data_IF_448475955853
#
_entry.id   IF_448475955853
#
_cell.length_a   1.000
_cell.length_b   1.000
_cell.length_c   1.000
_cell.angle_alpha   90.00
_cell.angle_beta   90.00
_cell.angle_gamma   90.00
#
_symmetry.space_group_name_H-M   'P 1'
#
loop_
_entity.id
_entity.type
_entity.pdbx_description
1 polymer ?
#
# COMPACT_ATOMS: atom_id res chain seq x y z
N UNK A 1 -21.66 13.24 3.11
CA UNK A 1 -21.13 12.16 1.64
C UNK A 1 -20.19 11.26 2.72
N UNK A 2 -20.63 10.01 2.76
CA UNK A 2 -19.82 8.89 3.20
C UNK A 2 -18.50 8.11 2.57
N UNK A 3 -17.57 8.47 2.91
CA UNK A 3 -16.08 7.72 2.89
C UNK A 3 -15.71 6.62 3.72
N UNK A 4 -15.27 5.39 3.39
CA UNK A 4 -14.55 5.08 3.71
C UNK A 4 -12.70 4.63 3.90
N UNK A 5 -12.79 4.33 4.88
CA UNK A 5 -10.94 4.28 5.07
C UNK A 5 -10.61 2.78 4.74
N UNK A 6 -9.05 2.66 4.71
CA UNK A 6 -8.28 1.76 4.19
C UNK A 6 -7.18 1.88 4.63
N UNK A 7 -6.72 0.48 5.31
CA UNK A 7 -5.24 0.68 6.12
C UNK A 7 -4.78 0.02 4.77
N UNK A 8 -3.35 0.24 4.34
CA UNK A 8 -2.40 -0.27 4.08
C UNK A 8 -1.07 0.08 5.04
N UNK A 9 -1.06 -1.14 5.65
CA UNK A 9 0.31 -2.09 6.29
C UNK A 9 1.71 -1.86 5.50
N UNK A 10 2.97 -1.15 5.80
CA UNK A 10 3.95 -0.52 5.59
C UNK A 10 4.91 -1.39 6.38
N UNK A 11 5.60 -2.74 6.07
CA UNK A 11 7.00 -3.11 7.42
C UNK A 11 7.73 -2.09 7.03
N UNK A 12 8.55 -2.56 8.59
CA UNK A 12 10.09 -1.45 8.72
C UNK A 12 10.97 -2.05 8.13
N UNK A 13 10.65 -2.13 6.75
CA UNK A 13 12.36 -2.56 5.79
C UNK A 13 13.23 -1.16 5.51
N UNK A 14 14.15 -1.37 5.05
CA UNK A 14 14.98 0.00 4.86
C UNK A 14 14.50 0.36 3.46
N UNK A 15 14.01 -0.14 2.49
CA UNK A 15 13.12 0.65 1.42
C UNK A 15 11.92 1.54 1.76
N UNK A 16 11.40 1.51 3.26
CA UNK A 16 9.80 1.59 3.93
C UNK A 16 9.79 2.88 2.87
N UNK A 17 10.33 4.22 3.03
CA UNK A 17 10.09 5.29 2.48
C UNK A 17 9.68 5.33 0.56
N UNK A 18 10.78 4.50 -0.05
CA UNK A 18 10.29 4.29 -1.59
C UNK A 18 9.01 3.49 -1.29
N UNK A 19 8.60 2.21 -0.79
CA UNK A 19 7.68 1.71 -0.75
C UNK A 19 5.98 2.59 -0.43
N UNK A 20 5.94 3.76 0.68
CA UNK A 20 5.18 4.18 0.91
C UNK A 20 4.60 5.34 -0.37
N UNK A 21 6.28 6.18 -0.91
CA UNK A 21 5.84 6.87 -2.38
C UNK A 21 4.90 6.10 -3.35
N UNK A 22 5.56 4.85 -3.73
CA UNK A 22 5.20 3.93 -4.42
C UNK A 22 3.52 4.16 -4.08
N UNK A 23 3.19 3.17 -3.19
CA UNK A 23 2.17 3.18 -2.72
C UNK A 23 0.90 4.60 -2.87
N UNK A 24 1.79 5.49 -2.64
CA UNK A 24 1.00 7.28 -2.50
C UNK A 24 0.58 7.16 -3.82
N UNK A 25 1.54 6.85 -4.72
CA UNK A 25 1.59 7.33 -6.02
C UNK A 25 0.41 6.66 -7.18
N UNK A 26 0.60 5.19 -6.57
CA UNK A 26 -0.55 4.20 -7.10
C UNK A 26 -1.80 4.64 -6.72
N UNK A 27 -1.72 4.75 -5.77
CA UNK A 27 -3.55 5.39 -5.24
C UNK A 27 -3.66 6.37 -5.83
N UNK A 28 -2.85 7.58 -5.65
CA UNK A 28 -3.77 8.79 -5.92
C UNK A 28 -3.78 8.67 -7.69
N UNK A 29 -3.14 8.04 -8.76
CA UNK A 29 -3.14 7.40 -10.22
C UNK A 29 -4.74 6.85 -9.95
N UNK A 30 -4.99 5.61 -9.31
CA UNK A 30 -6.21 5.05 -9.74
C UNK A 30 -7.31 5.60 -9.12
N UNK A 31 -7.22 6.59 -7.89
CA UNK A 31 -8.41 6.99 -7.09
C UNK A 31 -8.00 8.88 -6.98
N UNK A 32 -8.48 9.47 -7.94
CA UNK A 32 -7.94 10.91 -7.73
C UNK A 32 -8.43 11.46 -7.05
N UNK A 33 -9.74 11.33 -6.15
CA UNK A 33 -10.55 11.97 -4.69
C UNK A 33 -10.16 11.11 -3.52
N UNK A 34 -9.53 10.36 -3.66
CA UNK A 34 -8.26 9.69 -2.73
C UNK A 34 -7.97 10.70 -1.76
N UNK A 35 -7.88 10.84 -0.64
CA UNK A 35 -6.60 11.25 0.19
C UNK A 35 -5.84 10.00 0.84
N UNK A 36 -4.54 10.32 1.34
CA UNK A 36 -3.93 9.08 1.56
C UNK A 36 -3.03 9.95 2.89
N UNK A 37 -2.80 9.70 4.25
CA UNK A 37 -2.36 9.70 5.16
C UNK A 37 -1.11 9.04 5.63
N UNK A 38 -0.29 9.35 6.24
CA UNK A 38 0.73 8.52 6.73
C UNK A 38 0.17 8.42 8.31
N UNK A 39 0.14 7.48 9.24
CA UNK A 39 -0.33 6.86 10.41
C UNK A 39 0.52 6.14 11.29
N UNK A 40 0.51 6.22 12.35
CA UNK A 40 1.68 4.74 13.08
C UNK A 40 0.62 3.72 12.93
N UNK A 41 1.31 2.68 12.96
CA UNK A 41 0.80 0.84 13.12
C UNK A 41 0.11 1.15 14.63
N UNK A 42 0.29 -0.46 14.76
CA UNK A 42 -0.44 -0.96 16.26
C UNK A 42 1.15 -1.33 16.79
N UNK A 43 2.25 -1.23 15.90
CA UNK A 43 3.46 -2.06 16.57
C UNK A 43 4.19 -0.84 16.39
N UNK A 44 5.16 -0.37 17.44
CA UNK A 44 5.90 0.72 16.99
C UNK A 44 7.05 1.02 15.82
N UNK A 45 6.93 0.04 15.70
CA UNK A 45 7.98 0.35 13.81
C UNK A 45 6.94 0.37 12.70
N UNK A 46 5.61 0.27 13.08
CA UNK A 46 4.80 -0.37 11.55
C UNK A 46 4.44 1.32 11.31
N UNK A 47 4.21 1.42 9.81
CA UNK A 47 3.68 2.42 9.17
C UNK A 47 2.01 1.95 8.51
N UNK A 48 1.25 3.02 8.56
CA UNK A 48 0.36 2.32 7.82
C UNK A 48 0.08 3.55 7.06
N UNK A 49 -0.26 3.34 5.80
CA UNK A 49 -1.08 4.43 4.82
C UNK A 49 -2.57 4.32 4.66
N UNK A 50 -3.15 5.25 5.73
CA UNK A 50 -4.53 5.58 5.78
C UNK A 50 -4.97 6.18 4.07
N UNK A 51 -6.01 5.61 3.75
CA UNK A 51 -6.72 5.88 2.19
C UNK A 51 -7.99 5.80 2.49
N UNK A 52 -8.37 7.56 2.15
CA UNK A 52 -9.89 8.11 2.63
C UNK A 52 -11.03 8.19 1.23
N UNK A 53 -11.42 6.87 0.59
CA UNK A 53 -11.90 7.39 -0.54
C UNK A 53 -13.49 7.31 -0.09
N UNK A 54 -14.25 8.09 -1.55
CA UNK A 54 -15.81 7.92 -1.42
C UNK A 54 -16.29 6.48 -1.70
N UNK A 55 -17.47 6.55 -0.66
CA UNK A 55 -18.08 5.40 -0.40
C UNK A 55 -18.50 4.13 -2.05
N UNK A 56 -18.99 5.03 -3.09
CA UNK A 56 -19.08 4.76 -4.12
C UNK A 56 -17.94 3.96 -5.10
N UNK A 57 -16.73 4.31 -4.47
CA UNK A 57 -15.23 3.86 -5.15
C UNK A 57 -15.03 2.33 -4.28
N UNK A 58 -15.77 2.15 -3.55
CA UNK A 58 -15.55 0.69 -2.40
C UNK A 58 -15.16 -0.42 -3.47
N UNK A 59 -16.12 -0.57 -4.56
CA UNK A 59 -16.20 -1.88 -5.60
C UNK A 59 -14.67 -1.95 -6.77
N UNK A 60 -14.37 -0.58 -6.88
CA UNK A 60 -13.63 -0.29 -7.31
C UNK A 60 -12.27 -0.12 -6.75
N UNK A 61 -11.95 0.23 -5.75
CA UNK A 61 -10.84 -0.06 -4.65
C UNK A 61 -10.49 -1.69 -4.36
N UNK A 62 -11.64 -2.87 -4.23
CA UNK A 62 -11.39 -4.32 -4.23
C UNK A 62 -11.10 -5.22 -5.75
N UNK A 63 -11.10 -4.53 -6.70
CA UNK A 63 -10.74 -4.52 -7.66
C UNK A 63 -9.23 -4.38 -8.34
N UNK A 64 -8.93 -3.08 -7.82
CA UNK A 64 -7.67 -2.79 -7.80
C UNK A 64 -7.09 -3.32 -6.94
N UNK A 65 -7.24 -3.55 -5.73
CA UNK A 65 -6.05 -3.98 -4.75
C UNK A 65 -6.06 -5.43 -4.72
N UNK A 66 -7.06 -6.54 -5.21
CA UNK A 66 -7.04 -7.71 -6.40
C UNK A 66 -5.79 -7.67 -6.76
N UNK A 67 -5.77 -6.69 -8.09
CA UNK A 67 -4.67 -6.62 -8.92
C UNK A 67 -3.26 -6.27 -8.52
N UNK A 68 -2.86 -6.08 -7.29
CA UNK A 68 -2.19 -4.82 -6.80
C UNK A 68 -1.45 -6.25 -6.16
N UNK A 69 -2.52 -7.16 -5.57
CA UNK A 69 -1.39 -8.24 -4.63
C UNK A 69 -0.63 -9.46 -5.53
N UNK A 70 -1.71 -9.81 -6.62
CA UNK A 70 -0.69 -10.04 -7.67
C UNK A 70 0.61 -9.66 -8.43
N UNK A 71 0.97 -8.08 -7.99
CA UNK A 71 2.03 -7.46 -8.88
C UNK A 71 2.97 -7.94 -7.65
N UNK A 72 2.90 -7.32 -6.54
CA UNK A 72 3.83 -7.41 -5.25
C UNK A 72 4.49 -9.19 -4.92
N UNK A 73 3.69 -9.86 -5.37
CA UNK A 73 4.00 -11.18 -5.33
C UNK A 73 5.49 -11.27 -6.19
N UNK A 74 5.66 -10.30 -7.36
CA UNK A 74 7.15 -10.42 -8.25
C UNK A 74 8.55 -10.26 -7.65
N UNK A 75 7.91 -9.18 -6.63
CA UNK A 75 9.32 -8.35 -6.29
C UNK A 75 10.10 -8.88 -5.05
N UNK A 76 9.12 -9.75 -4.15
CA UNK A 76 10.33 -10.73 -2.98
C UNK A 76 11.10 -11.45 -3.87
N UNK A 77 11.08 -12.34 -4.98
CA UNK A 77 11.88 -13.35 -5.35
C UNK A 77 13.00 -13.15 -5.75
N UNK A 78 13.94 -11.90 -5.97
CA UNK A 78 14.92 -11.38 -6.12
C UNK A 78 16.45 -11.46 -5.45
N UNK A 79 15.77 -11.59 -3.93
CA UNK A 79 16.62 -11.11 -3.07
C UNK A 79 17.26 -12.72 -2.25
N UNK A 80 16.75 -13.74 -3.13
CA UNK A 80 18.02 -14.58 -2.42
C UNK A 80 19.46 -14.92 -3.00
N UNK A 81 19.74 -13.77 -2.73
CA UNK A 81 21.80 -13.43 -2.02
C UNK A 81 22.32 -14.69 -2.68
N UNK A 82 22.71 -15.51 -3.35
CA UNK A 82 23.04 -17.03 -3.33
C UNK A 82 24.17 -16.80 -2.14
N UNK A 83 24.39 -17.81 -1.40
CA UNK A 83 25.84 -18.48 -0.65
C UNK A 83 26.19 -19.18 -1.38
N UNK A 84 27.56 -19.08 -2.06
CA UNK A 84 28.41 -20.11 -2.37
C UNK A 84 29.53 -20.36 -1.78
N UNK A 85 30.05 -20.89 -0.49
CA UNK A 85 30.95 -21.46 -0.14
C UNK A 85 31.74 -20.58 0.94
#
# INVERSE_FOLDING_TARGET
>A
MIRVIKHILVEPTPDRHARIERITARIGAAFPEATTELVPGLLDDDLVVEVRLPLCQLDAWRAARARWADLDSTDDVEHRVSDPS
#
